data_IF_312525794012
#
_entry.id   IF_312525794012
#
_cell.length_a   1.000
_cell.length_b   1.000
_cell.length_c   1.000
_cell.angle_alpha   90.00
_cell.angle_beta   90.00
_cell.angle_gamma   90.00
#
_symmetry.space_group_name_H-M   'P 1'
#
loop_
_entity.id
_entity.type
_entity.pdbx_description
1 polymer ?
#
# COMPACT_ATOMS: atom_id res chain seq x y z
N UNK A 1 -14.19 10.01 -14.45
CA UNK A 1 -13.49 11.00 -15.17
C UNK A 1 -12.78 9.54 -16.41
N UNK A 2 -12.88 9.73 -17.80
CA UNK A 2 -12.36 9.08 -18.32
C UNK A 2 -10.65 9.43 -18.41
N UNK A 3 -9.90 8.94 -17.77
CA UNK A 3 -8.71 9.37 -18.16
C UNK A 3 -8.18 8.50 -19.21
N UNK A 4 -7.70 8.56 -20.62
CA UNK A 4 -7.60 7.94 -21.52
C UNK A 4 -5.67 7.58 -21.59
N UNK A 5 -5.22 8.71 -20.82
CA UNK A 5 -3.93 8.71 -20.95
C UNK A 5 -3.24 7.40 -20.97
N UNK A 6 -1.99 7.16 -21.58
CA UNK A 6 -1.55 6.09 -21.73
C UNK A 6 0.01 6.23 -20.98
N UNK A 7 0.28 5.50 -19.89
CA UNK A 7 1.37 5.71 -19.17
C UNK A 7 2.62 4.75 -19.44
N UNK A 8 3.67 5.26 -19.88
CA UNK A 8 5.00 4.12 -20.08
C UNK A 8 4.96 3.00 -19.88
N UNK A 9 4.64 3.20 -18.05
CA UNK A 9 5.34 2.17 -17.24
C UNK A 9 4.14 1.31 -17.15
N UNK A 10 2.72 1.60 -17.45
CA UNK A 10 1.60 -0.16 -17.67
C UNK A 10 1.71 -0.74 -17.95
N UNK A 11 2.36 -0.71 -19.73
CA UNK A 11 2.38 -2.33 -20.38
C UNK A 11 3.66 -3.06 -20.03
N UNK A 12 4.40 -2.21 -19.11
CA UNK A 12 5.65 -2.80 -18.41
C UNK A 12 5.22 -3.99 -17.12
N UNK A 13 4.89 -3.00 -16.06
CA UNK A 13 4.12 -3.95 -14.86
C UNK A 13 3.08 -4.56 -15.37
N UNK A 14 2.11 -4.46 -16.27
CA UNK A 14 1.10 -5.55 -16.99
C UNK A 14 1.46 -6.97 -17.59
N UNK A 15 3.12 -6.71 -18.16
CA UNK A 15 3.64 -7.54 -18.76
C UNK A 15 4.44 -8.62 -17.27
N UNK A 16 4.98 -7.60 -16.58
CA UNK A 16 5.52 -7.94 -15.10
C UNK A 16 4.52 -8.90 -14.46
N UNK A 17 3.48 -8.76 -14.03
CA UNK A 17 2.13 -9.09 -13.66
C UNK A 17 1.56 -10.39 -14.31
N UNK A 18 1.34 -10.18 -15.36
CA UNK A 18 1.46 -12.21 -16.50
C UNK A 18 2.25 -13.00 -15.83
N UNK A 19 3.85 -12.08 -15.99
CA UNK A 19 4.86 -13.68 -15.59
C UNK A 19 4.61 -14.01 -14.51
N UNK A 20 4.35 -13.37 -13.35
CA UNK A 20 4.25 -13.94 -12.25
C UNK A 20 3.15 -14.88 -11.67
N UNK A 21 2.46 -14.31 -12.86
CA UNK A 21 0.75 -15.59 -12.53
C UNK A 21 0.89 -16.27 -13.39
N UNK A 22 1.95 -16.41 -14.35
CA UNK A 22 1.96 -17.94 -14.86
C UNK A 22 3.89 -18.59 -14.29
N UNK A 23 4.12 -17.87 -13.24
CA UNK A 23 5.49 -18.35 -12.54
C UNK A 23 4.86 -19.96 -11.63
N UNK A 24 5.89 -20.84 -12.56
CA UNK A 24 5.78 -22.46 -11.86
C UNK A 24 6.64 -22.51 -10.28
N UNK A 25 7.24 -21.14 -9.71
CA UNK A 25 7.82 -21.38 -8.85
C UNK A 25 7.11 -21.61 -7.19
N UNK A 26 7.75 -22.24 -6.19
CA UNK A 26 7.02 -22.09 -5.23
C UNK A 26 8.08 -21.73 -4.39
N UNK A 27 7.61 -21.34 -2.70
CA UNK A 27 8.23 -20.86 -2.02
C UNK A 27 7.18 -21.63 -0.79
N UNK A 28 8.28 -21.51 0.41
CA UNK A 28 7.70 -21.22 1.73
C UNK A 28 7.70 -20.67 2.42
N UNK A 29 6.33 -19.99 2.86
CA UNK A 29 5.81 -18.35 3.47
C UNK A 29 5.60 -19.00 4.48
N UNK A 30 6.30 -17.59 5.25
CA UNK A 30 6.10 -17.25 6.66
C UNK A 30 4.60 -16.37 6.81
N UNK A 31 3.61 -16.87 7.21
CA UNK A 31 2.56 -15.83 7.35
C UNK A 31 2.70 -15.22 9.02
N UNK A 32 2.79 -13.98 8.92
CA UNK A 32 2.35 -13.05 10.18
C UNK A 32 1.26 -12.89 10.14
N UNK A 33 -0.22 -13.17 9.63
CA UNK A 33 -1.29 -12.39 9.79
C UNK A 33 -2.13 -13.50 10.16
N UNK A 34 -1.94 -15.07 9.68
CA UNK A 34 -3.25 -16.22 9.90
C UNK A 34 -2.54 -17.15 11.15
N UNK A 35 -1.08 -17.14 11.35
CA UNK A 35 -0.19 -17.54 11.93
C UNK A 35 0.25 -19.27 11.68
N UNK A 36 -0.03 -19.65 10.48
CA UNK A 36 -0.09 -20.26 9.81
C UNK A 36 1.44 -20.36 9.00
N UNK A 37 2.72 -20.54 9.92
CA UNK A 37 4.10 -20.48 8.92
C UNK A 37 4.52 -21.61 8.35
N UNK A 38 5.28 -21.47 7.46
CA UNK A 38 6.29 -22.71 6.55
C UNK A 38 4.88 -23.42 5.62
N UNK A 39 3.80 -23.03 5.24
CA UNK A 39 2.64 -23.63 3.84
C UNK A 39 3.41 -22.71 2.42
N UNK A 40 4.10 -24.06 1.75
CA UNK A 40 4.03 -24.12 0.50
C UNK A 40 2.87 -23.52 -0.15
N UNK A 41 3.59 -22.63 -1.04
CA UNK A 41 2.65 -21.64 -1.93
C UNK A 41 2.94 -21.19 -3.44
N UNK A 42 2.74 -21.38 -4.82
CA UNK A 42 2.87 -20.96 -5.74
C UNK A 42 2.98 -19.49 -5.96
N UNK A 43 4.08 -18.93 -6.00
CA UNK A 43 4.36 -17.67 -7.25
C UNK A 43 2.81 -16.91 -7.46
N UNK A 44 2.69 -17.95 -8.35
CA UNK A 44 1.29 -17.48 -9.20
C UNK A 44 -0.33 -17.47 -8.42
N UNK A 45 -0.05 -18.15 -7.43
CA UNK A 45 -1.32 -17.80 -6.81
C UNK A 45 -0.96 -16.97 -5.35
N UNK A 46 0.07 -16.44 -5.00
CA UNK A 46 0.53 -15.50 -3.99
C UNK A 46 0.11 -13.80 -5.03
N UNK A 47 0.52 -13.79 -6.34
CA UNK A 47 -0.07 -12.88 -7.59
C UNK A 47 -0.94 -12.28 -7.46
N UNK A 48 -2.07 -13.67 -7.74
CA UNK A 48 -3.42 -13.71 -8.19
C UNK A 48 -4.03 -12.93 -6.77
N UNK A 49 -3.80 -13.63 -5.20
CA UNK A 49 -4.44 -13.14 -4.70
C UNK A 49 -4.10 -11.73 -3.46
N UNK A 50 -3.04 -11.56 -3.38
CA UNK A 50 -2.61 -10.72 -2.59
C UNK A 50 -1.56 -9.53 -3.58
N UNK A 51 -1.49 -9.38 -5.02
CA UNK A 51 -0.99 -8.69 -5.90
C UNK A 51 -2.18 -7.28 -6.00
N UNK A 52 -1.54 -6.34 -5.84
CA UNK A 52 -2.23 -5.31 -6.89
C UNK A 52 -2.69 -5.63 -7.89
N UNK A 53 -4.07 -5.65 -8.36
CA UNK A 53 -5.05 -6.10 -9.66
C UNK A 53 -4.15 -4.81 -10.47
N UNK A 54 -4.01 -5.02 -12.04
CA UNK A 54 -3.98 -3.88 -13.17
C UNK A 54 -4.73 -2.98 -13.27
N UNK A 55 -6.02 -3.19 -12.62
CA UNK A 55 -7.02 -1.63 -12.36
C UNK A 55 -6.53 -0.80 -11.50
N UNK A 56 -6.39 -1.41 -10.03
CA UNK A 56 -5.82 -1.04 -9.18
C UNK A 56 -4.44 -0.13 -8.96
N UNK A 57 -3.67 -1.04 -9.17
CA UNK A 57 -2.36 -0.55 -9.91
C UNK A 57 -2.24 0.98 -10.45
N UNK A 58 -2.88 0.74 -11.59
CA UNK A 58 -3.13 2.33 -12.70
C UNK A 58 -4.00 3.11 -11.79
N UNK A 59 -5.42 2.95 -10.81
CA UNK A 59 -5.34 3.73 -9.86
C UNK A 59 -4.78 4.72 -8.73
N UNK A 60 -3.62 3.71 -8.69
CA UNK A 60 -2.59 4.40 -7.50
C UNK A 60 -1.71 4.97 -7.92
N UNK A 61 -1.36 5.01 -9.02
CA UNK A 61 -0.08 5.54 -10.61
C UNK A 61 -0.65 7.03 -10.61
N UNK A 62 -1.98 6.80 -10.51
CA UNK A 62 -2.67 7.91 -10.98
C UNK A 62 -3.21 8.78 -9.47
N UNK A 63 -3.48 8.40 -8.54
CA UNK A 63 -3.30 9.01 -7.38
C UNK A 63 -2.16 9.68 -6.55
N UNK A 64 -1.26 8.77 -7.05
CA UNK A 64 0.62 9.05 -6.87
C UNK A 64 0.88 10.74 -7.54
N UNK A 65 0.65 10.45 -8.95
CA UNK A 65 0.68 11.15 -10.71
C UNK A 65 0.34 12.52 -10.05
N UNK A 66 -1.27 12.47 -9.31
CA UNK A 66 -1.98 13.83 -8.69
C UNK A 66 -1.05 14.41 -7.59
N UNK A 67 -1.45 13.57 -6.57
CA UNK A 67 -0.66 14.34 -4.92
C UNK A 67 1.01 14.94 -5.33
N UNK A 68 1.54 13.81 -6.33
CA UNK A 68 3.07 14.13 -6.33
C UNK A 68 3.68 14.39 -5.58
N UNK A 69 3.50 13.23 -4.43
CA UNK A 69 4.16 13.25 -2.80
C UNK A 69 5.68 13.05 -2.93
N UNK A 70 6.56 13.53 -1.82
CA UNK A 70 7.87 12.94 -2.26
C UNK A 70 8.61 11.99 -1.23
N UNK A 71 7.75 11.91 -0.07
CA UNK A 71 7.89 10.70 0.53
C UNK A 71 6.77 9.79 0.79
N UNK A 72 6.56 8.32 0.32
CA UNK A 72 5.88 7.32 -0.05
C UNK A 72 5.73 6.32 1.11
N UNK A 73 4.68 5.82 2.12
CA UNK A 73 5.69 5.09 2.81
C UNK A 73 3.87 3.54 2.43
N UNK A 74 4.89 2.26 2.06
CA UNK A 74 3.82 1.07 1.64
C UNK A 74 4.43 -0.08 2.81
N UNK A 75 3.19 0.06 3.22
CA UNK A 75 2.86 -1.63 4.25
C UNK A 75 2.02 -2.33 3.31
N UNK A 76 2.91 -3.87 3.46
CA UNK A 76 2.49 -5.04 2.37
C UNK A 76 2.82 -4.84 1.09
N UNK A 77 4.29 -4.99 0.68
CA UNK A 77 4.83 -5.25 -0.53
C UNK A 77 4.52 -6.26 -1.32
N UNK A 78 3.99 -7.32 -0.23
CA UNK A 78 3.96 -8.62 -1.99
C UNK A 78 4.52 -8.97 -2.59
N UNK A 79 4.54 -9.46 -4.11
CA UNK A 79 4.92 -9.44 -4.71
C UNK A 79 5.84 -7.98 -5.58
N UNK A 80 5.48 -6.74 -5.05
CA UNK A 80 5.83 -5.86 -5.26
C UNK A 80 5.06 -5.35 -7.01
N UNK A 81 3.88 -5.70 -7.28
CA UNK A 81 2.95 -4.91 -8.21
C UNK A 81 2.70 -3.57 -7.88
N UNK A 82 1.83 -3.61 -6.88
CA UNK A 82 1.58 -2.71 -6.00
C UNK A 82 2.66 -1.10 -5.91
N UNK A 83 3.94 -1.69 -5.54
CA UNK A 83 4.85 -1.05 -5.57
C UNK A 83 5.08 -0.60 -6.69
N UNK A 84 5.27 -1.43 -7.64
CA UNK A 84 6.16 -0.10 -8.97
C UNK A 84 4.92 0.62 -9.32
N UNK A 85 3.54 0.57 -9.19
CA UNK A 85 2.79 1.06 -9.31
C UNK A 85 3.10 2.64 -8.96
N UNK A 86 2.94 2.54 -7.39
CA UNK A 86 3.79 3.95 -6.72
C UNK A 86 4.67 4.67 -6.84
N UNK A 87 5.28 3.85 -7.61
CA UNK A 87 6.98 4.07 -7.78
C UNK A 87 7.22 4.82 -8.90
N UNK A 88 6.39 4.13 -9.94
CA UNK A 88 6.80 4.80 -11.60
C UNK A 88 6.76 6.05 -11.76
N UNK A 89 5.55 6.93 -11.16
CA UNK A 89 5.04 8.20 -11.51
C UNK A 89 6.37 8.97 -11.29
N UNK A 90 7.04 8.94 -10.08
CA UNK A 90 8.29 9.87 -10.03
C UNK A 90 9.28 9.15 -9.77
N UNK A 91 10.86 8.83 -10.21
CA UNK A 91 11.68 7.83 -10.05
C UNK A 91 12.91 8.94 -9.28
N UNK A 92 12.56 9.95 -8.58
CA UNK A 92 13.26 11.20 -7.78
C UNK A 92 12.62 11.10 -6.32
N UNK A 93 11.81 10.34 -6.00
CA UNK A 93 11.14 10.27 -4.77
C UNK A 93 11.29 9.24 -3.87
N UNK A 94 11.33 8.95 -2.42
CA UNK A 94 11.51 8.02 -1.75
C UNK A 94 10.32 7.51 -1.65
N UNK A 95 10.47 6.14 -1.80
CA UNK A 95 9.28 4.80 -1.61
C UNK A 95 10.01 3.89 -0.44
N UNK A 96 9.46 3.75 0.82
CA UNK A 96 9.81 2.73 1.74
C UNK A 96 8.24 1.83 1.49
N UNK A 97 9.17 0.63 1.22
CA UNK A 97 8.07 -0.65 1.59
C UNK A 97 8.45 -1.45 2.34
N UNK A 98 7.53 -2.52 3.33
CA UNK A 98 7.64 -3.31 4.11
C UNK A 98 7.05 -4.95 3.59
N UNK A 99 7.90 -5.70 3.36
CA UNK A 99 7.12 -7.20 3.73
C UNK A 99 7.64 -7.97 4.54
N UNK A 100 6.68 -8.42 5.27
CA UNK A 100 6.77 -9.55 6.27
C UNK A 100 7.59 -10.91 6.18
N UNK A 101 7.17 -11.22 4.89
CA UNK A 101 7.28 -12.77 4.49
C UNK A 101 8.89 -12.10 3.75
N UNK A 102 10.29 -13.14 4.07
CA UNK A 102 11.50 -12.97 3.23
C UNK A 102 11.40 -13.50 2.19
N UNK A 103 10.69 -14.99 2.08
CA UNK A 103 10.63 -15.48 0.48
C UNK A 103 9.60 -14.66 -0.57
N UNK A 104 8.48 -13.78 -0.04
CA UNK A 104 7.85 -13.12 -0.82
C UNK A 104 8.66 -12.06 -1.15
N UNK A 105 9.41 -11.18 0.03
CA UNK A 105 10.55 -9.95 0.18
C UNK A 105 11.29 -10.67 -1.37
N UNK A 106 11.97 -11.49 -1.40
CA UNK A 106 13.00 -11.87 -1.99
C UNK A 106 12.32 -12.46 -3.91
N UNK A 107 11.47 -12.62 -3.56
CA UNK A 107 10.66 -12.32 -5.29
C UNK A 107 10.27 -10.23 -5.48
N UNK A 108 9.81 -9.77 -4.47
CA UNK A 108 9.75 -8.11 -4.70
C UNK A 108 11.00 -7.83 -5.32
N UNK A 109 12.01 -7.84 -4.85
CA UNK A 109 13.49 -7.76 -4.48
C UNK A 109 13.87 -7.50 -5.66
N UNK A 110 13.42 -9.03 -6.50
CA UNK A 110 13.78 -8.91 -7.96
C UNK A 110 13.23 -8.19 -9.23
N UNK A 111 12.31 -7.99 -8.99
CA UNK A 111 11.46 -7.47 -9.62
C UNK A 111 11.40 -6.18 -9.58
N UNK A 112 12.05 -5.44 -8.26
CA UNK A 112 12.26 -4.14 -7.75
C UNK A 112 13.69 -3.13 -8.49
N UNK A 113 14.54 -3.80 -8.98
CA UNK A 113 15.75 -3.67 -9.31
C UNK A 113 16.03 -2.35 -10.43
N UNK A 114 15.06 -2.29 -10.69
CA UNK A 114 14.94 -1.07 -11.60
C UNK A 114 14.37 -0.19 -11.36
N UNK A 115 13.95 0.02 -9.53
CA UNK A 115 13.30 1.42 -9.04
C UNK A 115 14.03 2.08 -8.13
N UNK A 116 15.34 2.17 -8.36
CA UNK A 116 16.36 2.59 -7.28
C UNK A 116 15.81 4.13 -6.66
N UNK A 117 14.63 4.16 -6.40
CA UNK A 117 14.00 5.24 -5.19
C UNK A 117 12.85 4.09 -4.63
N UNK A 118 12.71 2.61 -4.84
CA UNK A 118 12.48 1.81 -3.58
C UNK A 118 13.21 1.76 -2.98
N UNK A 119 12.65 1.61 -1.77
CA UNK A 119 13.94 0.71 -0.60
C UNK A 119 12.62 -0.32 0.16
N UNK A 120 13.20 -1.68 0.26
CA UNK A 120 12.61 -2.75 0.36
C UNK A 120 12.81 -3.21 1.86
N UNK A 121 12.42 -2.89 2.83
CA UNK A 121 12.31 -3.22 4.66
C UNK A 121 11.95 -4.41 4.70
N UNK A 122 12.55 -6.17 4.96
CA UNK A 122 12.18 -6.85 5.19
C UNK A 122 11.94 -7.45 6.50
N UNK A 123 10.60 -7.90 6.95
CA UNK A 123 10.16 -8.06 8.13
C UNK A 123 9.01 -7.66 9.35
N UNK A 124 8.43 -8.00 10.11
CA UNK A 124 7.05 -8.01 10.65
C UNK A 124 7.16 -6.61 10.90
N UNK A 125 6.01 -5.94 10.33
CA UNK A 125 5.72 -4.22 10.44
C UNK A 125 5.73 -3.92 12.22
N UNK A 126 5.40 -4.85 13.19
CA UNK A 126 5.58 -4.63 14.26
C UNK A 126 7.02 -4.14 14.60
N UNK A 127 8.51 -4.49 14.28
CA UNK A 127 9.61 -4.47 14.01
C UNK A 127 10.07 -3.46 12.96
N UNK A 128 9.45 -3.18 11.96
CA UNK A 128 10.34 -2.13 10.76
C UNK A 128 9.50 -0.94 10.36
N UNK A 129 8.12 -0.68 11.07
CA UNK A 129 7.53 0.64 11.15
C UNK A 129 8.15 1.48 11.44
N UNK A 130 8.61 1.71 12.86
CA UNK A 130 9.30 2.75 13.31
C UNK A 130 10.81 3.34 13.02
N UNK A 131 11.69 2.11 12.10
CA UNK A 131 12.82 2.41 11.99
C UNK A 131 12.45 3.15 10.60
N UNK A 132 11.28 2.67 9.33
CA UNK A 132 11.09 2.93 8.40
C UNK A 132 10.39 4.79 8.49
N UNK A 133 9.64 4.75 9.50
CA UNK A 133 9.46 6.12 10.01
C UNK A 133 10.36 6.87 10.14
N UNK A 134 11.35 6.83 10.64
CA UNK A 134 12.62 7.64 10.93
C UNK A 134 13.52 7.99 9.66
N UNK A 135 13.23 6.92 8.93
CA UNK A 135 14.01 7.28 7.46
C UNK A 135 13.42 8.64 6.95
N UNK A 136 11.98 8.33 6.67
CA UNK A 136 11.06 10.26 6.21
C UNK A 136 11.18 11.06 7.16
N UNK A 137 11.76 12.19 6.85
CA UNK A 137 11.66 13.55 7.29
C UNK A 137 10.21 13.85 7.34
N UNK A 138 9.66 13.45 6.67
CA UNK A 138 7.79 13.42 6.81
C UNK A 138 6.69 12.31 6.07
N UNK A 139 5.97 12.02 6.16
CA UNK A 139 4.97 11.08 5.59
C UNK A 139 3.88 12.16 4.41
N UNK A 140 3.72 11.99 3.32
CA UNK A 140 3.22 12.62 2.04
C UNK A 140 2.12 11.55 1.77
N UNK A 141 2.06 10.28 1.40
CA UNK A 141 1.76 9.33 0.99
C UNK A 141 1.84 7.86 1.65
N UNK A 142 0.49 7.49 2.28
CA UNK A 142 0.48 5.87 2.86
C UNK A 142 -0.44 4.89 2.00
N UNK A 143 0.22 3.94 1.56
CA UNK A 143 -0.58 2.79 1.14
C UNK A 143 -0.66 1.73 2.09
N UNK A 144 -1.43 1.48 2.91
CA UNK A 144 -1.93 0.46 4.11
C UNK A 144 -2.39 -0.76 3.74
N UNK A 145 -1.92 -1.83 3.11
CA UNK A 145 -2.29 -3.23 2.63
C UNK A 145 -1.32 -4.38 3.33
N UNK A 146 -1.79 -4.30 4.52
CA UNK A 146 -1.37 -5.34 5.26
C UNK A 146 -1.74 -5.54 6.43
N UNK A 147 -1.20 -7.06 7.16
CA UNK A 147 -2.40 -7.21 8.88
C UNK A 147 -3.67 -6.83 8.59
N UNK A 148 -4.83 -7.36 8.41
CA UNK A 148 -5.86 -7.01 7.77
C UNK A 148 -6.83 -7.49 8.99
N UNK A 149 -6.30 -7.27 10.20
CA UNK A 149 -6.94 -7.26 11.70
C UNK A 149 -7.29 -6.06 12.07
N UNK A 150 -8.61 -5.22 12.75
CA UNK A 150 -8.36 -4.74 13.50
C UNK A 150 -7.15 -3.41 14.31
N UNK A 151 -7.05 -4.26 15.41
CA UNK A 151 -5.53 -3.69 15.80
C UNK A 151 -4.50 -3.26 15.22
N UNK A 152 -3.89 -4.44 14.08
CA UNK A 152 -3.15 -3.81 13.64
C UNK A 152 -3.15 -2.59 12.58
N UNK A 153 -4.14 -2.83 11.67
CA UNK A 153 -4.85 -1.39 10.89
C UNK A 153 -4.58 -0.17 11.68
N UNK A 154 -5.25 0.21 12.79
CA UNK A 154 -5.12 0.89 13.79
C UNK A 154 -4.00 1.50 14.18
N UNK A 155 -3.79 0.67 14.55
CA UNK A 155 -2.36 1.06 15.71
C UNK A 155 -1.12 1.47 14.35
N UNK A 156 -1.55 0.75 13.35
CA UNK A 156 -0.37 1.41 12.12
C UNK A 156 -0.59 2.42 11.62
N UNK A 157 -1.74 2.80 11.66
CA UNK A 157 -2.61 4.26 11.18
C UNK A 157 -1.70 5.27 11.81
N UNK A 158 -1.84 5.03 13.39
CA UNK A 158 -1.64 6.25 14.34
C UNK A 158 -0.11 6.41 14.49
N UNK A 159 0.87 4.95 14.11
CA UNK A 159 2.03 5.32 13.83
C UNK A 159 2.60 5.82 12.55
N UNK A 160 1.80 5.89 11.46
CA UNK A 160 2.40 6.83 10.51
C UNK A 160 1.65 8.12 10.63
N UNK A 161 0.48 8.29 11.30
CA UNK A 161 0.11 9.87 11.71
C UNK A 161 0.98 10.63 12.38
N UNK A 162 2.12 10.01 12.96
CA UNK A 162 3.49 11.22 13.87
C UNK A 162 4.36 11.51 12.97
N UNK A 163 4.11 11.11 11.09
CA UNK A 163 5.03 11.89 10.47
C UNK A 163 4.33 12.14 9.58
N UNK A 164 2.66 12.02 9.08
CA UNK A 164 1.66 12.62 8.51
C UNK A 164 1.84 14.42 8.74
N UNK A 165 0.99 14.95 7.61
CA UNK A 165 0.98 16.71 7.95
C UNK A 165 -0.13 17.03 7.38
N UNK A 166 -0.62 18.31 6.90
CA UNK A 166 -1.99 18.26 6.72
C UNK A 166 -2.41 18.32 5.38
N UNK A 167 -1.42 17.78 4.62
CA UNK A 167 -1.11 18.11 2.85
C UNK A 167 -0.74 16.36 2.60
N UNK A 168 -0.88 15.12 3.79
CA UNK A 168 -0.63 13.60 3.57
C UNK A 168 -2.15 13.09 3.66
N UNK A 169 -2.04 12.34 2.47
CA UNK A 169 -3.42 11.42 2.23
C UNK A 169 -2.65 9.88 2.87
N UNK A 170 -3.94 9.24 3.31
CA UNK A 170 -3.22 8.11 3.95
C UNK A 170 -4.78 7.42 3.42
N UNK A 171 -3.97 6.37 2.49
CA UNK A 171 -5.07 5.34 1.99
C UNK A 171 -4.77 3.31 2.66
N UNK A 172 -6.03 3.23 3.27
CA UNK A 172 -5.90 1.87 3.69
C UNK A 172 -7.13 0.86 2.70
N UNK A 173 -6.50 0.02 2.12
CA UNK A 173 -7.29 -1.34 1.46
C UNK A 173 -8.05 -2.38 2.13
N UNK A 174 -8.73 -2.48 1.61
CA UNK A 174 -9.54 -3.25 1.91
C UNK A 174 -10.33 -3.26 2.91
N UNK A 175 -11.19 -2.12 3.41
CA UNK A 175 -11.80 -1.80 4.24
C UNK A 175 -13.32 -2.09 4.44
N UNK A 176 -13.76 -2.98 3.73
CA UNK A 176 -14.76 -3.90 3.34
C UNK A 176 -14.38 -5.82 3.57
N UNK A 177 -12.86 -6.11 3.96
CA UNK A 177 -12.62 -7.26 3.72
C UNK A 177 -13.57 -8.28 4.73
N UNK A 178 -13.07 -7.81 5.70
CA UNK A 178 -13.82 -8.39 7.10
C UNK A 178 -14.24 -7.38 8.17
N UNK A 179 -15.52 -7.80 8.75
CA UNK A 179 -15.67 -6.89 9.86
C UNK A 179 -14.78 -5.84 10.93
N UNK A 180 -13.66 -6.68 10.99
CA UNK A 180 -12.85 -6.00 11.94
C UNK A 180 -12.06 -4.58 11.04
N UNK A 181 -11.72 -5.19 9.91
CA UNK A 181 -11.33 -4.13 8.65
C UNK A 181 -12.41 -2.84 8.64
N UNK A 182 -13.91 -3.42 8.55
CA UNK A 182 -14.98 -2.56 8.60
C UNK A 182 -14.81 -1.30 9.92
N UNK A 183 -14.69 -2.28 10.90
CA UNK A 183 -14.88 -1.31 12.21
C UNK A 183 -13.10 -0.60 12.39
N UNK A 184 -12.29 -1.10 11.76
CA UNK A 184 -11.00 -0.02 11.45
C UNK A 184 -10.93 1.05 11.00
N UNK A 185 -11.73 0.82 9.27
CA UNK A 185 -11.79 2.25 8.89
C UNK A 185 -12.94 3.02 9.47
N UNK A 186 -14.01 2.55 10.25
CA UNK A 186 -14.75 3.74 10.70
C UNK A 186 -14.65 4.51 12.17
N UNK A 187 -13.12 3.97 12.72
CA UNK A 187 -12.57 3.71 13.68
C UNK A 187 -11.41 5.08 12.89
N UNK A 188 -11.08 4.58 12.26
CA UNK A 188 -9.88 5.71 11.30
C UNK A 188 -10.56 7.36 10.70
N UNK A 189 -11.46 6.84 10.43
CA UNK A 189 -12.66 8.17 9.35
C UNK A 189 -12.93 9.26 11.20
N UNK A 190 -13.41 8.55 11.94
CA UNK A 190 -13.78 9.48 13.38
C UNK A 190 -12.46 9.77 13.66
N UNK A 191 -11.31 9.68 13.74
CA UNK A 191 -9.87 9.86 14.04
C UNK A 191 -10.00 11.70 14.44
N UNK A 192 -9.53 12.20 15.76
CA UNK A 192 -9.71 13.57 15.66
C UNK A 192 -9.15 14.13 14.72
N UNK A 193 -7.47 13.75 14.12
CA UNK A 193 -7.16 14.47 13.04
C UNK A 193 -7.42 14.19 11.61
N UNK A 194 -8.45 13.47 11.29
CA UNK A 194 -9.28 13.07 10.25
C UNK A 194 -10.27 14.28 9.89
N UNK A 195 -10.12 15.19 8.62
CA UNK A 195 -10.98 16.31 8.28
C UNK A 195 -11.82 15.73 7.22
N UNK A 196 -11.16 14.80 6.49
CA UNK A 196 -12.06 14.72 4.87
C UNK A 196 -11.97 12.59 4.72
N UNK A 197 -12.68 12.44 4.28
CA UNK A 197 -12.47 10.73 3.74
C UNK A 197 -13.53 10.70 2.81
N UNK A 198 -12.41 9.89 1.92
CA UNK A 198 -12.99 9.04 0.61
C UNK A 198 -12.71 7.45 0.94
N UNK A 199 -14.43 7.04 0.39
CA UNK A 199 -14.30 5.53 0.44
C UNK A 199 -14.72 5.55 -0.76
N UNK A 200 -13.72 4.49 -1.40
CA UNK A 200 -13.68 4.18 -3.00
C UNK A 200 -13.86 2.30 -2.97
N UNK A 201 -15.19 1.63 -2.45
CA UNK A 201 -15.76 0.45 -1.73
C UNK A 201 -14.49 -0.49 -1.60
N UNK A 202 -13.31 -0.60 -2.03
CA UNK A 202 -12.34 -1.24 -1.74
C UNK A 202 -11.27 -0.73 -1.00
N UNK A 203 -10.96 0.71 -1.00
CA UNK A 203 -10.25 0.65 -0.29
C UNK A 203 -10.87 2.66 0.21
N UNK A 204 -10.11 3.05 1.58
CA UNK A 204 -10.46 4.05 1.39
C UNK A 204 -9.33 5.16 1.85
N UNK A 205 -9.17 6.56 1.71
CA UNK A 205 -8.66 7.95 2.12
C UNK A 205 -8.58 8.32 2.87
N UNK A 206 -7.57 8.89 3.69
CA UNK A 206 -8.31 10.22 4.36
C UNK A 206 -7.02 11.39 4.80
N UNK A 207 -7.41 12.39 4.97
CA UNK A 207 -7.11 13.61 4.89
C UNK A 207 -6.41 14.53 6.02
N UNK A 208 -5.71 15.09 6.18
CA UNK A 208 -5.97 15.94 7.54
C UNK A 208 -5.86 17.22 7.25
N UNK A 209 -6.08 17.90 6.41
CA UNK A 209 -6.05 19.47 6.21
C UNK A 209 -7.14 19.91 7.40
N UNK A 210 -6.23 21.15 8.06
CA UNK A 210 -6.71 22.10 8.89
C UNK A 210 -7.57 22.80 8.24
N UNK A 211 -7.86 23.40 7.01
CA UNK A 211 -8.96 24.00 6.64
C UNK A 211 -10.25 23.94 6.73
N UNK A 212 -10.65 22.49 6.28
CA UNK A 212 -12.05 21.61 6.56
C UNK A 212 -11.98 21.86 8.14
N UNK A 213 -13.29 22.63 8.46
CA UNK A 213 -13.54 23.25 10.15
C UNK A 213 -14.50 22.03 9.96
N UNK A 214 -15.33 21.42 9.59
CA UNK A 214 -15.97 20.21 9.85
C UNK A 214 -15.56 18.95 9.09
N UNK A 215 -15.78 17.75 9.49
CA UNK A 215 -15.89 16.71 9.12
C UNK A 215 -16.42 16.49 8.10
N UNK A 216 -15.81 15.54 6.73
CA UNK A 216 -16.73 15.17 5.32
C UNK A 216 -16.36 14.00 4.92
N UNK A 217 -17.02 13.50 4.63
CA UNK A 217 -17.06 11.80 4.41
C UNK A 217 -17.91 12.04 2.98
N UNK A 218 -16.99 11.28 1.75
CA UNK A 218 -17.56 10.87 0.72
C UNK A 218 -17.38 9.49 0.25
N UNK A 219 -18.22 8.95 -0.02
CA UNK A 219 -18.13 7.48 -0.85
C UNK A 219 -18.41 7.73 -2.51
N UNK A 220 -17.30 7.25 -3.36
CA UNK A 220 -17.35 7.42 -4.91
C UNK A 220 -17.22 5.69 -5.45
N UNK A 221 -17.77 5.97 -6.42
CA UNK A 221 -17.92 4.16 -7.10
C UNK A 221 -16.71 4.93 -8.22
N UNK A 222 -15.77 3.55 -8.55
CA UNK A 222 -14.81 4.02 -10.06
C UNK A 222 -14.64 2.67 -9.99
#
# INVERSE_FOLDING_TARGET
>A
MDDRRQFYAFPKIQAEYKGLLQSPDRIRTTDFGTGVSGKERSVSSITRHAAASPRLGRLLFRIVEYFSPEYILELGTSVGIGTRYLAAPNRHKQLITLEGDPAVAAIARKGLVNYPNVELIEGPFSQTLEAALQKLPRLDFLWLDGDHSYNATVRNFEHCLQKAHEDSCLAIDDIYWSREMTSAWETIKQHPSVRLSIDLNRFGMVFLRTANREKEHFTLRW
#
